data_IF_569065259391
#
_entry.id   IF_569065259391
#
_cell.length_a   1.000
_cell.length_b   1.000
_cell.length_c   1.000
_cell.angle_alpha   90.00
_cell.angle_beta   90.00
_cell.angle_gamma   90.00
#
_symmetry.space_group_name_H-M   'P 1'
#
loop_
_entity.id
_entity.type
_entity.pdbx_description
1 polymer ?
#
# COMPACT_ATOMS: atom_id res chain seq x y z
N UNK A 1 -7.26 4.52 -21.00
CA UNK A 1 -7.23 5.19 -19.72
C UNK A 1 -6.61 6.46 -20.24
N UNK A 2 -7.44 7.68 -20.05
CA UNK A 2 -6.82 9.04 -21.05
C UNK A 2 -5.84 9.38 -19.60
N UNK A 3 -4.83 9.58 -20.21
CA UNK A 3 -3.54 9.74 -19.30
C UNK A 3 -2.63 11.25 -19.50
N UNK A 4 -2.88 12.60 -18.88
CA UNK A 4 -2.08 13.61 -19.26
C UNK A 4 -0.98 13.43 -18.07
N UNK A 5 0.34 13.84 -19.37
CA UNK A 5 1.40 13.97 -18.88
C UNK A 5 2.00 15.46 -18.71
N UNK A 6 2.27 15.28 -17.68
CA UNK A 6 2.61 16.88 -17.31
C UNK A 6 4.74 16.73 -17.32
N UNK A 7 5.08 17.79 -17.70
CA UNK A 7 6.87 18.11 -17.29
C UNK A 7 6.72 19.44 -16.69
N UNK A 8 7.23 19.46 -15.66
CA UNK A 8 7.84 20.53 -14.99
C UNK A 8 8.97 20.87 -15.64
N UNK A 9 9.23 22.17 -15.99
CA UNK A 9 10.49 22.37 -16.89
C UNK A 9 11.75 23.03 -15.91
N UNK A 10 11.09 23.17 -14.86
CA UNK A 10 11.66 23.97 -13.80
C UNK A 10 12.76 22.88 -12.58
N UNK A 11 11.61 21.72 -12.19
CA UNK A 11 12.25 20.82 -11.82
C UNK A 11 12.71 19.54 -12.28
N UNK A 12 12.34 19.37 -13.70
CA UNK A 12 12.39 18.25 -14.41
C UNK A 12 11.90 17.39 -13.82
N UNK A 13 10.74 17.53 -12.65
CA UNK A 13 9.49 16.20 -12.72
C UNK A 13 8.64 16.07 -13.93
N UNK A 14 8.43 14.92 -13.98
CA UNK A 14 7.22 14.36 -15.04
C UNK A 14 6.44 13.39 -13.78
N UNK A 15 5.18 14.19 -14.32
CA UNK A 15 3.99 13.83 -13.28
C UNK A 15 3.20 13.56 -14.42
N UNK A 16 2.33 12.13 -14.01
CA UNK A 16 1.11 11.48 -15.18
C UNK A 16 0.02 11.24 -14.43
N UNK A 17 -1.30 12.59 -14.61
CA UNK A 17 -2.51 12.66 -14.17
C UNK A 17 -3.01 11.37 -14.65
N UNK A 18 -3.90 10.44 -14.04
CA UNK A 18 -4.84 9.75 -14.67
C UNK A 18 -6.27 10.10 -13.99
N UNK A 19 -7.03 10.10 -14.89
CA UNK A 19 -8.88 10.20 -14.56
C UNK A 19 -9.41 9.21 -14.44
N UNK A 20 -10.62 9.07 -13.19
CA UNK A 20 -11.60 8.18 -13.66
C UNK A 20 -10.67 6.65 -13.16
N UNK A 21 -9.41 6.16 -12.53
CA UNK A 21 -9.00 5.19 -11.67
C UNK A 21 -9.28 5.12 -10.85
N UNK A 22 -10.62 4.55 -10.26
CA UNK A 22 -10.85 3.50 -8.86
C UNK A 22 -10.47 3.05 -8.27
N UNK A 23 -9.87 1.96 -9.22
CA UNK A 23 -8.77 0.70 -9.24
C UNK A 23 -8.02 1.54 -8.32
N UNK A 24 -7.05 2.28 -8.92
CA UNK A 24 -5.63 2.57 -8.24
C UNK A 24 -5.83 2.90 -6.92
N UNK A 25 -7.09 3.98 -6.80
CA UNK A 25 -7.36 4.41 -5.10
C UNK A 25 -7.07 2.87 -4.03
N UNK A 26 -7.84 2.32 -4.36
CA UNK A 26 -7.96 0.95 -3.84
C UNK A 26 -6.87 0.47 -3.75
N UNK A 27 -5.90 -0.16 -4.69
CA UNK A 27 -4.70 -0.62 -5.07
C UNK A 27 -3.97 0.63 -3.46
N UNK A 28 -4.03 1.48 -4.05
CA UNK A 28 -3.37 2.55 -2.57
C UNK A 28 -3.61 2.52 -1.47
N UNK A 29 -4.68 2.66 -1.07
CA UNK A 29 -5.37 2.52 0.42
C UNK A 29 -5.00 0.76 0.75
N UNK A 30 -5.12 -0.65 -0.13
CA UNK A 30 -4.65 -1.74 0.36
C UNK A 30 -3.31 -1.50 0.93
N UNK A 31 -2.32 -1.46 -0.07
CA UNK A 31 -0.97 -0.73 0.01
C UNK A 31 -0.53 -0.33 1.27
N UNK A 32 -1.50 1.09 1.57
CA UNK A 32 -1.46 1.56 2.87
C UNK A 32 -1.46 1.09 4.39
N UNK A 33 -2.40 0.40 3.70
CA UNK A 33 -2.86 -0.60 5.33
C UNK A 33 -1.88 -1.24 5.86
N UNK A 34 -1.43 -2.16 4.66
CA UNK A 34 -0.43 -3.25 5.06
C UNK A 34 1.24 -2.68 5.65
N UNK A 35 1.07 -1.31 5.01
CA UNK A 35 2.36 -0.56 5.15
C UNK A 35 2.24 -0.02 6.74
N UNK A 36 1.09 0.11 7.34
CA UNK A 36 1.18 0.80 9.06
C UNK A 36 1.11 -0.20 10.36
N UNK A 37 0.76 -1.64 9.33
CA UNK A 37 0.32 -2.64 10.08
C UNK A 37 1.59 -3.18 10.81
N UNK A 38 2.74 -3.11 10.10
CA UNK A 38 4.35 -3.37 10.95
C UNK A 38 5.42 -2.51 10.20
N UNK A 39 6.05 -2.15 10.60
CA UNK A 39 7.09 -1.46 10.26
C UNK A 39 8.39 -2.13 9.30
N UNK A 40 8.73 -3.58 9.44
CA UNK A 40 9.15 -4.38 8.48
C UNK A 40 8.62 -4.26 6.99
N UNK A 41 6.85 -3.93 6.77
CA UNK A 41 6.39 -3.67 5.54
C UNK A 41 7.30 -2.84 4.66
N UNK A 42 7.40 -1.24 5.00
CA UNK A 42 7.48 -0.47 3.81
C UNK A 42 9.15 -0.72 3.82
N UNK A 43 9.84 -1.12 4.71
CA UNK A 43 11.10 -1.40 4.49
C UNK A 43 11.83 -2.31 3.65
N UNK A 44 10.68 -3.41 3.59
CA UNK A 44 10.89 -4.48 2.84
C UNK A 44 10.51 -4.19 1.19
N UNK A 45 9.24 -3.74 1.06
CA UNK A 45 8.91 -2.92 -0.38
C UNK A 45 9.72 -2.24 -0.58
N UNK A 46 10.17 -1.17 0.00
CA UNK A 46 11.31 -0.23 -0.57
C UNK A 46 12.27 -0.48 -1.61
N UNK A 47 12.79 -1.67 -0.22
CA UNK A 47 14.16 -2.39 -0.54
C UNK A 47 14.03 -3.46 -2.10
N UNK A 48 12.92 -4.20 -1.85
CA UNK A 48 12.43 -4.75 -3.26
C UNK A 48 12.37 -4.38 -4.43
N UNK A 49 11.17 -3.17 -4.29
CA UNK A 49 11.71 -2.25 -5.72
C UNK A 49 12.51 -1.46 -6.25
N UNK A 50 13.67 -0.69 -4.93
CA UNK A 50 14.67 -0.20 -5.53
C UNK A 50 15.69 -1.54 -6.27
N UNK A 51 15.75 -2.29 -5.20
CA UNK A 51 16.47 -3.92 -6.16
C UNK A 51 15.61 -3.75 -7.75
N UNK A 52 14.53 -3.96 -7.63
CA UNK A 52 14.21 -4.29 -9.12
C UNK A 52 14.08 -3.33 -10.31
N UNK A 53 14.85 -2.07 -9.88
CA UNK A 53 14.63 -1.22 -10.46
C UNK A 53 16.10 -1.21 -10.86
N UNK A 54 16.94 -1.43 -10.53
CA UNK A 54 18.40 -1.73 -10.74
C UNK A 54 18.95 -2.54 -11.24
N UNK A 55 17.74 -3.81 -11.24
CA UNK A 55 18.22 -4.89 -11.99
C UNK A 55 17.51 -4.55 -13.72
N UNK A 56 16.70 -3.58 -13.98
CA UNK A 56 15.87 -3.33 -14.88
C UNK A 56 14.86 -4.39 -15.23
N UNK A 57 14.14 -4.79 -14.02
CA UNK A 57 12.99 -5.97 -14.01
C UNK A 57 11.89 -5.54 -13.65
N UNK A 58 11.57 -4.02 -13.34
CA UNK A 58 10.70 -3.25 -13.24
C UNK A 58 10.12 -2.47 -14.45
N UNK A 59 9.77 -2.92 -15.74
CA UNK A 59 9.39 -1.90 -16.39
C UNK A 59 8.56 -3.06 -17.23
N UNK A 60 6.90 -3.02 -16.89
CA UNK A 60 6.01 -3.97 -17.47
C UNK A 60 6.37 -3.58 -18.82
N UNK A 61 6.08 -2.63 -20.11
CA UNK A 61 6.20 -2.84 -21.42
C UNK A 61 7.45 -3.67 -21.39
N UNK A 62 8.26 -4.45 -21.13
CA UNK A 62 9.55 -4.93 -21.47
C UNK A 62 9.36 -6.44 -20.73
N UNK A 63 7.85 -6.71 -20.42
CA UNK A 63 7.17 -8.34 -19.84
C UNK A 63 7.81 -8.47 -18.50
N UNK A 64 8.43 -7.24 -17.30
CA UNK A 64 8.46 -7.56 -16.31
C UNK A 64 7.62 -6.85 -15.41
N UNK A 65 7.41 -7.33 -13.76
CA UNK A 65 6.53 -7.10 -13.02
C UNK A 65 6.69 -5.78 -13.10
N UNK A 66 5.39 -4.87 -12.53
CA UNK A 66 5.20 -3.54 -12.11
C UNK A 66 6.09 -3.77 -10.47
N UNK A 67 6.12 -2.14 -10.06
CA UNK A 67 6.08 -2.01 -8.95
C UNK A 67 5.18 -2.02 -7.85
N UNK A 68 4.12 -2.65 -8.34
CA UNK A 68 3.35 -2.50 -7.30
C UNK A 68 3.29 -4.10 -7.67
N UNK A 69 3.35 -5.05 -9.09
CA UNK A 69 3.27 -6.53 -8.34
C UNK A 69 4.45 -7.26 -7.17
N UNK A 70 5.32 -6.58 -7.35
CA UNK A 70 6.74 -6.29 -6.48
C UNK A 70 6.13 -5.80 -5.16
N UNK A 71 5.56 -4.65 -4.92
CA UNK A 71 5.11 -4.72 -3.39
C UNK A 71 4.33 -5.84 -2.96
N UNK A 72 3.38 -6.30 -3.99
CA UNK A 72 2.20 -7.63 -3.25
C UNK A 72 3.22 -9.14 -3.15
N UNK A 73 4.16 -8.93 -3.97
CA UNK A 73 5.26 -10.14 -3.85
C UNK A 73 6.38 -10.31 -2.28
N UNK A 74 6.39 -8.45 -1.88
CA UNK A 74 6.87 -8.39 -0.46
C UNK A 74 5.82 -8.70 0.48
N UNK A 75 4.53 -8.07 0.38
CA UNK A 75 3.65 -8.42 1.18
C UNK A 75 3.27 -9.80 1.72
N UNK A 76 2.97 -10.62 0.34
CA UNK A 76 2.93 -12.16 0.39
C UNK A 76 3.86 -12.65 1.25
N UNK A 77 5.28 -12.67 1.31
CA UNK A 77 6.46 -12.89 2.10
C UNK A 77 6.10 -13.23 3.15
N UNK A 78 5.55 -11.56 3.29
CA UNK A 78 5.45 -11.60 5.09
C UNK A 78 4.76 -11.98 5.82
N UNK A 79 3.14 -12.56 5.01
CA UNK A 79 2.05 -13.13 5.54
C UNK A 79 2.64 -14.64 5.21
N UNK A 80 3.57 -15.40 4.94
CA UNK A 80 3.62 -16.69 5.15
C UNK A 80 4.92 -17.48 5.59
N UNK A 81 5.33 -16.19 6.68
CA UNK A 81 6.48 -16.65 7.63
C UNK A 81 5.90 -16.90 8.45
N UNK A 82 7.11 -17.61 8.95
CA UNK A 82 6.62 -18.78 10.18
C UNK A 82 7.37 -17.93 11.54
N UNK A 83 6.66 -17.30 13.10
CA UNK A 83 5.25 -16.98 12.23
C UNK A 83 4.90 -15.74 11.14
N UNK A 84 3.66 -15.60 11.09
CA UNK A 84 3.11 -14.15 9.45
C UNK A 84 3.55 -12.95 10.39
N UNK A 85 4.02 -12.28 9.65
CA UNK A 85 4.69 -10.78 9.81
C UNK A 85 3.42 -10.05 9.41
N UNK A 86 2.62 -10.13 8.52
CA UNK A 86 1.15 -9.77 8.00
C UNK A 86 0.37 -10.30 7.74
N UNK A 87 -1.06 -10.35 8.51
CA UNK A 87 -2.63 -10.94 8.59
C UNK A 87 -2.47 -10.85 6.84
N UNK A 88 -3.55 -11.56 6.34
CA UNK A 88 -4.46 -11.49 5.02
C UNK A 88 -5.81 -10.67 5.50
N UNK A 89 -5.38 -9.42 4.98
CA UNK A 89 -6.43 -8.75 5.09
C UNK A 89 -7.64 -8.56 4.49
N UNK A 90 -7.28 -9.12 3.42
CA UNK A 90 -8.48 -9.52 2.38
C UNK A 90 -9.27 -10.50 2.59
N UNK A 91 -9.03 -11.47 3.75
CA UNK A 91 -9.25 -13.08 4.15
C UNK A 91 -10.06 -12.62 5.49
N UNK A 92 -9.65 -11.37 6.10
CA UNK A 92 -10.36 -10.98 7.23
C UNK A 92 -11.40 -9.81 7.48
N UNK A 93 -11.78 -9.72 5.59
CA UNK A 93 -13.10 -8.82 5.64
C UNK A 93 -14.39 -9.90 5.19
N UNK A 94 -14.34 -10.94 5.34
CA UNK A 94 -15.34 -11.98 6.27
C UNK A 94 -16.37 -12.63 4.58
N UNK A 95 -14.96 -12.09 3.34
CA UNK A 95 -15.62 -11.95 1.81
C UNK A 95 -14.64 -11.97 1.17
N UNK A 96 -14.62 -13.03 -0.04
CA UNK A 96 -13.75 -13.51 -0.71
C UNK A 96 -13.52 -11.79 -2.10
N UNK A 97 -12.40 -11.88 -2.36
CA UNK A 97 -12.03 -10.63 -3.01
C UNK A 97 -12.78 -10.60 -4.60
N UNK A 98 -13.29 -9.33 -4.62
CA UNK A 98 -14.31 -8.88 -5.27
C UNK A 98 -13.84 -7.63 -6.52
N UNK A 99 -13.41 -8.09 -7.74
CA UNK A 99 -13.56 -7.43 -8.71
C UNK A 99 -14.21 -6.33 -8.98
N UNK A 100 -15.22 -6.25 -8.20
CA UNK A 100 -16.38 -5.15 -7.97
C UNK A 100 -15.59 -3.84 -6.82
N UNK A 101 -15.28 -2.83 -7.69
CA UNK A 101 -15.18 -1.71 -6.71
C UNK A 101 -15.92 -1.15 -5.76
N UNK A 102 -17.25 -1.62 -6.09
CA UNK A 102 -18.53 -1.25 -5.49
C UNK A 102 -18.58 -2.03 -4.08
N UNK A 103 -18.61 -3.25 -4.85
CA UNK A 103 -18.38 -4.43 -3.58
C UNK A 103 -16.94 -4.32 -2.26
N UNK A 104 -16.26 -3.48 -2.70
CA UNK A 104 -15.34 -3.02 -1.68
C UNK A 104 -15.68 -1.66 -0.58
N UNK A 105 -16.01 -0.76 -1.57
CA UNK A 105 -16.54 0.34 -1.04
C UNK A 105 -18.16 0.46 0.08
N UNK A 106 -18.68 -0.89 -0.41
CA UNK A 106 -19.82 -1.31 0.47
C UNK A 106 -19.68 -1.84 1.73
N UNK A 107 -18.17 -2.16 1.85
CA UNK A 107 -17.87 -2.92 3.18
C UNK A 107 -16.88 -2.04 4.03
N UNK A 108 -16.90 -0.78 3.84
CA UNK A 108 -16.39 -0.13 5.19
C UNK A 108 -17.02 -0.08 6.47
N UNK A 109 -16.68 -0.51 7.44
CA UNK A 109 -17.69 -0.85 8.40
C UNK A 109 -18.79 0.51 9.04
N UNK A 110 -18.27 1.59 8.36
CA UNK A 110 -18.87 2.84 8.93
C UNK A 110 -19.85 3.50 7.80
N UNK A 111 -19.76 3.29 6.38
CA UNK A 111 -20.57 3.55 5.56
C UNK A 111 -19.59 5.02 4.77
N UNK A 112 -18.39 5.33 5.57
CA UNK A 112 -17.92 6.41 4.90
C UNK A 112 -17.63 6.76 3.29
N UNK A 113 -17.62 7.84 3.22
CA UNK A 113 -17.71 7.67 1.70
C UNK A 113 -15.97 8.24 1.87
N UNK A 114 -15.41 7.58 1.11
CA UNK A 114 -14.03 7.12 0.72
C UNK A 114 -13.28 8.85 0.52
N UNK A 115 -12.95 9.30 1.96
CA UNK A 115 -12.09 10.65 1.80
C UNK A 115 -10.72 10.63 0.44
N UNK A 116 -10.78 10.79 -0.34
CA UNK A 116 -9.54 10.68 -1.26
C UNK A 116 -8.19 11.36 -0.56
N UNK A 117 -7.60 11.95 0.46
CA UNK A 117 -7.27 12.03 1.77
C UNK A 117 -7.47 12.51 2.99
N UNK A 118 -7.39 10.98 3.59
CA UNK A 118 -7.27 11.09 4.83
C UNK A 118 -6.26 11.57 5.52
N UNK A 119 -6.70 12.78 6.83
CA UNK A 119 -6.06 12.96 7.83
C UNK A 119 -5.32 11.59 8.30
N UNK A 120 -3.56 11.44 8.62
CA UNK A 120 -3.48 10.72 9.36
C UNK A 120 -4.06 10.69 11.34
N UNK A 121 -4.67 9.57 11.07
CA UNK A 121 -4.90 9.67 12.33
C UNK A 121 -3.67 9.85 13.73
N UNK A 122 -3.59 10.14 15.02
CA UNK A 122 -2.11 11.17 15.51
C UNK A 122 -2.56 9.41 16.29
N UNK A 123 -0.73 9.12 16.15
CA UNK A 123 -0.49 7.66 16.59
C UNK A 123 -0.78 7.94 18.46
N UNK A 124 -1.66 6.94 19.21
CA UNK A 124 -1.54 6.34 20.15
C UNK A 124 -0.58 6.95 21.57
N UNK A 125 -0.49 8.39 21.97
CA UNK A 125 0.96 8.44 22.76
C UNK A 125 1.50 7.35 23.81
N UNK A 126 2.91 6.43 23.36
CA UNK A 126 2.50 5.47 24.24
C UNK A 126 2.30 5.47 25.65
N UNK A 127 1.81 4.85 26.29
CA UNK A 127 1.00 4.87 28.16
C UNK A 127 2.18 4.85 28.58
N UNK A 128 2.50 5.89 29.56
CA UNK A 128 3.75 5.76 30.10
C UNK A 128 3.96 4.30 30.96
N UNK A 129 4.93 3.90 30.78
CA UNK A 129 5.29 2.72 31.40
C UNK A 129 5.37 3.03 33.42
N UNK A 130 4.67 2.37 34.14
CA UNK A 130 3.72 2.49 35.38
C UNK A 130 5.11 1.90 36.47
N UNK A 131 6.26 1.38 35.71
CA UNK A 131 7.14 0.16 37.03
C UNK A 131 8.89 0.93 36.39
N UNK A 132 9.27 2.40 37.07
CA UNK A 132 10.12 2.30 36.63
C UNK A 132 11.81 1.15 37.72
N UNK A 133 11.87 0.65 37.16
CA UNK A 133 12.64 -0.70 38.60
C UNK A 133 13.61 0.51 39.01
N UNK A 134 13.90 0.49 40.62
CA UNK A 134 15.04 1.14 41.41
C UNK A 134 16.38 0.58 41.08
N UNK A 135 16.97 1.52 40.91
CA UNK A 135 18.89 1.08 40.83
C UNK A 135 19.09 0.45 42.37
#
# INVERSE_FOLDING_TARGET
MPIVALHDAATGLKSDICMCNRLALLNSRLLRCYMELDPRAPALCFAVKHWAKRRGINEPYRGSPSSYAWALMAIHFLQTRQPPVLPCLQALSGGGWSNDPAAYLARTPDGAELDPNPTPTPTPNPTPNPNPTPN
#
